data_IF_665763978144
#
_entry.id   IF_665763978144
#
_cell.length_a   1.000
_cell.length_b   1.000
_cell.length_c   1.000
_cell.angle_alpha   90.00
_cell.angle_beta   90.00
_cell.angle_gamma   90.00
#
_symmetry.space_group_name_H-M   'P 1'
#
loop_
_entity.id
_entity.type
_entity.pdbx_description
1 polymer ?
#
# COMPACT_ATOMS: atom_id res chain seq x y z
N UNK A 1 3.73 -49.39 10.48
CA UNK A 1 3.50 -47.76 11.27
C UNK A 1 5.14 -47.39 11.35
N UNK A 2 5.09 -46.54 10.59
CA UNK A 2 7.00 -46.17 10.24
C UNK A 2 7.18 -45.70 11.81
N UNK A 3 8.31 -45.91 12.79
CA UNK A 3 8.14 -45.79 13.90
C UNK A 3 9.37 -44.73 13.47
N UNK A 4 9.51 -43.33 14.02
CA UNK A 4 10.68 -42.36 14.32
C UNK A 4 11.19 -42.63 15.94
N UNK A 5 12.22 -42.49 15.54
CA UNK A 5 13.28 -42.81 16.27
C UNK A 5 14.45 -41.51 16.68
N UNK A 6 14.89 -41.50 18.09
CA UNK A 6 16.01 -40.94 18.42
C UNK A 6 17.20 -40.98 19.07
N UNK A 7 18.32 -41.06 18.11
CA UNK A 7 19.41 -41.94 18.81
C UNK A 7 19.85 -41.10 20.28
N UNK A 8 20.30 -41.74 21.32
CA UNK A 8 20.82 -41.21 22.47
C UNK A 8 22.58 -41.56 22.98
N UNK A 9 22.84 -41.62 21.99
CA UNK A 9 24.62 -42.20 21.64
C UNK A 9 24.61 -43.52 22.27
N UNK A 10 23.92 -44.54 22.60
CA UNK A 10 23.87 -46.00 23.10
C UNK A 10 22.93 -46.80 22.40
N UNK A 11 21.70 -46.74 22.52
CA UNK A 11 20.54 -47.04 21.50
C UNK A 11 19.29 -46.31 20.63
N UNK A 12 19.15 -46.93 19.84
CA UNK A 12 17.67 -45.65 19.34
C UNK A 12 16.50 -45.45 19.92
N UNK A 13 15.98 -44.95 20.38
CA UNK A 13 15.05 -44.59 21.32
C UNK A 13 13.68 -43.86 20.58
N UNK A 14 12.61 -44.96 20.33
CA UNK A 14 11.30 -44.86 19.72
C UNK A 14 10.54 -43.59 20.36
N UNK A 15 9.98 -42.57 19.50
CA UNK A 15 9.23 -41.65 20.19
C UNK A 15 7.68 -42.08 19.89
N UNK A 16 6.87 -42.35 21.39
CA UNK A 16 6.10 -42.65 21.64
C UNK A 16 5.78 -42.88 22.89
N UNK A 17 5.49 -42.15 23.98
CA UNK A 17 5.39 -42.41 25.47
C UNK A 17 6.08 -41.20 26.40
N UNK A 18 5.84 -41.01 27.41
CA UNK A 18 5.72 -39.58 27.99
C UNK A 18 7.16 -39.18 28.67
N UNK A 19 7.24 -37.66 28.60
CA UNK A 19 8.33 -37.00 28.64
C UNK A 19 8.38 -37.26 29.83
N UNK A 20 10.28 -37.25 30.27
CA UNK A 20 10.75 -36.80 31.44
C UNK A 20 11.11 -35.64 32.52
N UNK A 21 10.59 -35.46 32.95
CA UNK A 21 10.49 -34.57 33.95
C UNK A 21 11.66 -33.54 34.43
N UNK A 22 12.95 -33.29 33.31
CA UNK A 22 13.83 -32.00 33.96
C UNK A 22 13.83 -31.69 32.50
N UNK A 23 13.41 -30.31 32.22
CA UNK A 23 13.44 -29.05 31.47
C UNK A 23 14.37 -28.64 32.01
N UNK A 24 16.16 -28.07 31.89
CA UNK A 24 16.54 -26.80 32.28
C UNK A 24 17.16 -25.54 31.44
N UNK A 25 16.80 -24.81 31.92
CA UNK A 25 17.39 -23.75 31.16
C UNK A 25 18.24 -22.83 31.33
N UNK A 26 19.40 -22.08 30.26
CA UNK A 26 20.70 -21.94 30.85
C UNK A 26 20.86 -20.39 30.16
N UNK A 27 21.46 -19.72 31.58
CA UNK A 27 21.97 -18.50 30.69
C UNK A 27 23.29 -17.84 29.39
N UNK A 28 23.01 -17.15 28.98
CA UNK A 28 24.30 -16.71 28.19
C UNK A 28 25.80 -16.63 28.25
N UNK A 29 25.83 -16.88 29.71
CA UNK A 29 27.45 -16.98 29.86
C UNK A 29 27.73 -18.64 30.03
N UNK A 30 26.45 -19.47 29.81
CA UNK A 30 27.08 -21.17 29.97
C UNK A 30 26.49 -21.22 28.69
N UNK A 31 26.19 -20.46 27.46
CA UNK A 31 26.38 -20.90 26.09
C UNK A 31 27.61 -20.09 25.95
N UNK A 32 28.52 -19.03 25.71
CA UNK A 32 29.63 -18.72 25.25
C UNK A 32 30.90 -19.35 26.19
N UNK A 33 30.43 -20.29 26.99
CA UNK A 33 32.00 -21.20 27.17
C UNK A 33 31.60 -22.38 26.27
N UNK A 34 30.80 -22.88 25.66
CA UNK A 34 30.78 -23.91 24.79
C UNK A 34 31.71 -23.81 24.07
N UNK A 35 32.79 -24.99 23.94
CA UNK A 35 33.80 -24.40 22.83
C UNK A 35 33.92 -25.10 21.35
N UNK A 36 32.69 -25.65 21.26
CA UNK A 36 31.70 -25.79 20.25
C UNK A 36 30.15 -26.33 20.18
N UNK A 37 29.20 -25.26 19.96
CA UNK A 37 28.12 -25.91 20.18
C UNK A 37 27.25 -27.36 19.27
N UNK A 38 26.30 -27.53 19.72
CA UNK A 38 26.20 -29.11 19.67
C UNK A 38 25.32 -28.87 18.89
N UNK A 39 25.35 -29.56 17.09
CA UNK A 39 24.23 -29.16 15.96
C UNK A 39 22.57 -29.97 16.51
N UNK A 40 22.75 -30.78 17.71
CA UNK A 40 21.90 -31.64 17.86
C UNK A 40 20.72 -31.20 19.40
N UNK A 41 21.34 -30.09 19.46
CA UNK A 41 20.78 -29.31 20.53
C UNK A 41 19.93 -28.09 20.34
N UNK A 42 18.63 -27.96 20.76
CA UNK A 42 17.70 -26.74 20.28
C UNK A 42 18.05 -25.96 21.92
N UNK A 43 18.84 -24.27 21.58
CA UNK A 43 19.29 -23.71 22.34
C UNK A 43 18.52 -22.79 22.75
N UNK A 44 17.54 -22.57 23.82
CA UNK A 44 16.35 -21.42 24.01
C UNK A 44 17.17 -20.31 25.10
N UNK A 45 17.91 -19.32 24.65
CA UNK A 45 18.41 -18.26 25.11
C UNK A 45 17.51 -16.98 25.97
N UNK A 46 17.00 -17.14 27.15
CA UNK A 46 16.32 -15.70 27.84
C UNK A 46 17.20 -15.41 28.97
N UNK A 47 17.42 -13.92 28.72
CA UNK A 47 17.83 -13.44 29.62
C UNK A 47 16.80 -12.64 31.11
N UNK A 48 15.71 -13.44 31.34
CA UNK A 48 15.13 -13.24 32.29
C UNK A 48 14.73 -14.36 33.18
N UNK A 49 15.20 -14.19 34.39
CA UNK A 49 14.24 -14.97 35.62
C UNK A 49 12.35 -15.11 35.54
N UNK A 50 12.27 -15.77 34.61
CA UNK A 50 10.78 -16.10 34.90
C UNK A 50 10.60 -16.75 33.63
N UNK A 51 9.39 -18.26 33.85
CA UNK A 51 8.62 -18.80 32.24
C UNK A 51 8.03 -17.55 31.47
N UNK A 52 8.55 -16.87 30.85
CA UNK A 52 7.78 -15.77 30.04
C UNK A 52 7.71 -16.89 28.61
N UNK A 53 6.33 -16.59 28.33
CA UNK A 53 6.66 -16.68 26.63
C UNK A 53 7.36 -15.80 25.72
N UNK A 54 8.62 -17.03 24.83
CA UNK A 54 9.13 -16.41 24.35
C UNK A 54 8.36 -15.57 22.87
N UNK A 55 8.77 -14.31 23.40
CA UNK A 55 7.71 -13.89 22.11
C UNK A 55 8.32 -13.27 20.50
N UNK A 56 9.26 -13.65 20.30
CA UNK A 56 10.36 -13.85 19.00
C UNK A 56 11.34 -14.55 19.39
N UNK A 57 11.69 -15.30 18.69
CA UNK A 57 13.00 -16.24 17.84
C UNK A 57 13.71 -15.93 17.11
N UNK A 58 14.93 -15.96 16.60
CA UNK A 58 15.66 -16.36 16.21
C UNK A 58 16.55 -17.07 15.64
N UNK A 59 16.98 -17.85 14.78
CA UNK A 59 18.10 -18.78 14.12
C UNK A 59 18.85 -17.44 12.98
N UNK A 60 20.17 -17.98 13.14
CA UNK A 60 21.29 -16.95 12.59
C UNK A 60 20.58 -15.81 11.89
N UNK A 61 20.24 -15.10 12.96
CA UNK A 61 19.60 -13.80 12.92
C UNK A 61 18.51 -13.81 11.84
N UNK A 62 17.44 -14.87 11.43
CA UNK A 62 16.42 -14.89 10.48
C UNK A 62 15.36 -15.39 11.50
N UNK A 63 14.34 -14.49 11.40
CA UNK A 63 13.04 -15.16 12.25
C UNK A 63 12.50 -16.33 12.38
N UNK A 64 12.30 -17.16 13.44
CA UNK A 64 11.37 -18.08 13.12
C UNK A 64 9.76 -17.70 13.55
N UNK A 65 9.26 -17.93 12.11
CA UNK A 65 7.68 -18.08 12.47
C UNK A 65 6.93 -19.15 12.90
N UNK A 66 7.36 -20.50 13.21
CA UNK A 66 6.92 -21.50 13.31
C UNK A 66 7.77 -22.06 14.27
N UNK A 67 7.73 -23.24 15.15
CA UNK A 67 8.17 -24.40 15.19
C UNK A 67 7.39 -25.46 15.18
N UNK A 68 7.92 -26.76 14.86
CA UNK A 68 7.20 -28.36 15.05
C UNK A 68 8.12 -29.32 15.63
N UNK A 69 7.60 -30.08 16.52
CA UNK A 69 7.86 -31.29 16.63
C UNK A 69 7.02 -32.35 16.32
N UNK A 70 7.44 -32.73 14.96
CA UNK A 70 6.79 -33.60 13.96
C UNK A 70 6.16 -33.13 13.13
N UNK A 71 4.35 -33.29 13.07
CA UNK A 71 3.53 -32.27 12.58
C UNK A 71 3.04 -31.77 13.30
N UNK A 72 3.71 -31.75 14.99
CA UNK A 72 2.80 -31.16 15.61
C UNK A 72 3.15 -29.24 16.17
N UNK A 73 2.88 -28.48 15.67
CA UNK A 73 3.31 -26.86 16.21
C UNK A 73 3.11 -26.57 17.50
N UNK A 74 4.57 -26.56 17.98
CA UNK A 74 4.89 -26.22 19.37
C UNK A 74 4.96 -24.88 20.05
N UNK A 75 5.44 -23.70 18.96
CA UNK A 75 5.50 -22.69 19.07
C UNK A 75 5.18 -21.58 17.99
N UNK A 76 4.48 -20.75 18.22
CA UNK A 76 3.97 -19.44 17.18
C UNK A 76 4.62 -18.36 18.18
N UNK A 77 4.82 -16.97 17.05
CA UNK A 77 4.34 -15.91 17.95
C UNK A 77 3.14 -15.46 18.40
N UNK A 78 2.78 -14.61 19.59
CA UNK A 78 2.08 -14.24 20.52
C UNK A 78 0.58 -13.61 19.49
N UNK A 79 -0.50 -13.87 19.69
CA UNK A 79 -1.53 -13.35 18.63
C UNK A 79 -2.05 -12.33 19.12
N UNK A 80 -1.70 -11.16 19.41
CA UNK A 80 -2.81 -9.44 20.04
C UNK A 80 -3.88 -9.41 19.18
N UNK A 81 -3.87 -9.49 17.73
CA UNK A 81 -4.85 -9.39 17.12
C UNK A 81 -5.39 -10.24 15.79
N UNK A 82 -6.47 -10.10 15.61
CA UNK A 82 -6.79 -10.66 14.02
C UNK A 82 -7.17 -9.83 12.97
N UNK A 83 -7.40 -10.38 11.58
CA UNK A 83 -8.20 -9.25 10.54
C UNK A 83 -6.68 -9.50 9.33
N UNK A 84 -7.49 -8.90 8.49
CA UNK A 84 -6.81 -8.70 6.78
C UNK A 84 -5.63 -10.38 6.60
N UNK A 85 -5.03 -9.37 5.88
CA UNK A 85 -3.88 -10.64 5.18
C UNK A 85 -2.85 -10.45 6.34
N UNK A 86 -2.25 -11.12 7.30
CA UNK A 86 -1.09 -11.22 8.14
C UNK A 86 -0.26 -11.48 7.37
N UNK A 87 1.22 -10.73 8.02
CA UNK A 87 2.82 -11.07 7.70
C UNK A 87 3.78 -10.73 9.03
N UNK A 88 4.57 -11.31 9.40
CA UNK A 88 5.39 -11.20 10.46
C UNK A 88 7.05 -10.55 9.70
N UNK A 89 7.69 -9.59 10.21
CA UNK A 89 8.51 -8.68 9.46
C UNK A 89 9.85 -8.33 10.82
N UNK A 90 10.43 -8.12 10.57
CA UNK A 90 11.61 -7.64 11.33
C UNK A 90 12.64 -6.09 10.67
N UNK A 91 12.05 -5.60 11.29
CA UNK A 91 12.49 -4.17 11.00
C UNK A 91 13.53 -3.56 12.72
N UNK A 92 14.71 -3.52 12.35
CA UNK A 92 15.59 -3.01 13.41
C UNK A 92 16.13 -4.26 15.03
N UNK A 93 15.85 -5.22 14.26
CA UNK A 93 15.74 -6.29 14.93
C UNK A 93 14.82 -6.80 16.02
N UNK A 94 13.75 -6.03 16.08
CA UNK A 94 12.32 -5.67 16.76
C UNK A 94 11.43 -6.96 15.67
N UNK A 95 10.53 -7.85 16.18
CA UNK A 95 9.40 -8.34 15.79
C UNK A 95 8.06 -7.75 15.35
N UNK A 96 7.78 -7.46 14.25
CA UNK A 96 6.24 -6.69 13.94
C UNK A 96 5.50 -7.65 13.46
N UNK A 97 4.42 -7.82 13.54
CA UNK A 97 3.05 -7.89 12.91
C UNK A 97 2.11 -7.33 12.17
N UNK A 98 2.06 -7.25 10.79
CA UNK A 98 1.58 -6.70 10.34
C UNK A 98 0.30 -7.07 9.64
N UNK A 99 -0.64 -6.96 9.51
CA UNK A 99 -1.95 -6.50 9.03
C UNK A 99 -2.80 -6.06 7.88
N UNK A 100 -2.72 -6.35 6.87
CA UNK A 100 -3.58 -5.44 5.37
C UNK A 100 -4.29 -5.93 5.36
N UNK A 101 -5.05 -4.64 4.65
CA UNK A 101 -6.38 -4.92 4.04
C UNK A 101 -6.35 -4.32 2.97
N UNK A 102 -6.97 -5.26 2.06
CA UNK A 102 -6.98 -4.58 0.68
C UNK A 102 -8.63 -4.50 0.43
N UNK A 103 -9.67 -5.07 1.15
CA UNK A 103 -10.96 -4.40 1.16
C UNK A 103 -11.50 -4.64 2.57
N UNK A 104 -12.86 -3.86 2.90
CA UNK A 104 -13.06 -3.32 3.89
C UNK A 104 -13.55 -4.89 5.05
N UNK A 105 -13.07 -5.10 5.93
CA UNK A 105 -13.07 -5.60 7.02
C UNK A 105 -13.29 -5.43 8.68
N UNK A 106 -12.57 -6.08 9.59
CA UNK A 106 -12.43 -5.68 10.94
C UNK A 106 -11.13 -6.33 11.60
N UNK A 107 -10.75 -5.35 11.97
CA UNK A 107 -9.39 -5.59 13.19
C UNK A 107 -9.72 -5.60 14.89
N UNK A 108 -9.72 -6.67 14.96
CA UNK A 108 -10.26 -7.10 16.36
C UNK A 108 -8.99 -7.79 17.55
N UNK A 109 -8.67 -6.62 18.49
CA UNK A 109 -7.66 -7.04 19.13
C UNK A 109 -7.96 -7.39 20.64
N UNK A 110 -6.68 -8.43 21.01
CA UNK A 110 -7.42 -9.88 21.58
C UNK A 110 -6.96 -9.72 23.31
N UNK A 111 -5.57 -8.54 23.17
CA UNK A 111 -5.44 -8.06 24.31
C UNK A 111 -5.99 -6.87 24.73
N UNK A 112 -5.77 -6.41 26.53
CA UNK A 112 -6.79 -5.57 27.03
C UNK A 112 -6.35 -3.71 26.13
N UNK A 113 -5.06 -3.50 26.17
CA UNK A 113 -4.24 -2.76 25.57
C UNK A 113 -3.48 -3.31 24.03
N UNK A 114 -3.60 -2.91 23.26
CA UNK A 114 -2.61 -2.81 22.17
C UNK A 114 -1.71 -1.71 21.69
N UNK A 115 -0.61 -0.89 21.36
CA UNK A 115 -0.05 0.11 20.68
C UNK A 115 0.28 -0.26 19.56
N UNK A 116 -0.47 0.50 18.49
CA UNK A 116 -0.51 -0.15 17.03
C UNK A 116 0.17 1.17 16.31
N UNK A 117 0.79 0.85 15.25
CA UNK A 117 1.52 1.69 13.79
C UNK A 117 0.42 1.58 12.89
N UNK A 118 -0.71 2.44 12.13
CA UNK A 118 -1.25 2.48 10.91
C UNK A 118 -1.18 3.63 9.63
N UNK A 119 -1.58 3.08 8.59
CA UNK A 119 -1.29 3.75 7.28
C UNK A 119 -2.93 3.34 6.82
N UNK A 120 -3.63 4.36 6.36
CA UNK A 120 -4.53 4.53 5.95
C UNK A 120 -4.19 4.91 4.41
N UNK A 121 -4.93 4.85 3.02
CA UNK A 121 -4.83 5.00 1.86
C UNK A 121 -6.03 5.07 1.38
N UNK A 122 -6.81 6.04 0.98
CA UNK A 122 -7.94 6.02 0.03
C UNK A 122 -7.80 5.84 -1.24
N UNK A 123 -9.55 5.92 -1.84
CA UNK A 123 -8.94 5.60 -3.41
C UNK A 123 -8.79 6.61 -4.35
N UNK A 124 -7.67 6.32 -5.20
CA UNK A 124 -7.59 7.62 -6.34
C UNK A 124 -8.72 7.96 -6.89
N UNK A 125 -9.02 9.18 -7.69
CA UNK A 125 -9.62 8.94 -8.65
C UNK A 125 -9.33 9.03 -9.92
N UNK A 126 -10.65 8.84 -10.91
CA UNK A 126 -10.41 8.36 -11.92
C UNK A 126 -10.34 9.53 -13.02
N UNK A 127 -9.55 9.45 -14.13
CA UNK A 127 -8.85 10.21 -14.91
C UNK A 127 -9.90 10.45 -16.14
N UNK A 128 -9.88 11.99 -17.12
CA UNK A 128 -11.00 12.19 -18.10
C UNK A 128 -10.71 11.86 -19.19
N UNK A 129 -11.63 11.81 -19.95
CA UNK A 129 -12.09 11.92 -21.76
C UNK A 129 -11.30 12.82 -22.23
N UNK A 130 -10.56 11.88 -23.25
CA UNK A 130 -9.86 13.46 -24.31
C UNK A 130 -11.06 12.89 -25.86
N UNK A 131 -11.51 14.59 -25.53
CA UNK A 131 -12.66 14.60 -27.04
C UNK A 131 -12.14 14.55 -28.61
N UNK A 132 -12.83 14.73 -29.32
CA UNK A 132 -11.99 14.97 -30.72
C UNK A 132 -11.09 16.38 -31.28
N UNK A 133 -10.53 16.50 -32.05
CA UNK A 133 -9.58 17.72 -32.61
C UNK A 133 -8.55 17.10 -31.57
N UNK A 134 -8.31 16.53 -30.91
CA UNK A 134 -7.17 16.42 -30.16
C UNK A 134 -7.18 16.91 -28.90
N UNK A 135 -8.27 17.35 -28.15
CA UNK A 135 -8.55 18.07 -27.09
C UNK A 135 -8.26 16.62 -26.17
N UNK A 136 -7.21 16.97 -24.77
CA UNK A 136 -7.14 15.34 -23.81
C UNK A 136 -8.00 15.86 -22.78
N UNK A 137 -7.93 14.63 -22.10
CA UNK A 137 -8.40 14.47 -20.47
C UNK A 137 -7.31 14.41 -19.72
N UNK A 138 -7.95 15.21 -18.33
CA UNK A 138 -7.32 15.66 -16.93
C UNK A 138 -6.97 14.39 -16.35
N UNK A 139 -6.28 14.24 -15.86
CA UNK A 139 -5.60 13.20 -14.82
C UNK A 139 -6.49 13.35 -13.43
N UNK A 140 -6.84 12.09 -13.01
CA UNK A 140 -6.90 11.74 -11.46
C UNK A 140 -5.71 12.29 -10.79
N UNK A 141 -6.38 12.57 -9.36
CA UNK A 141 -5.43 12.63 -8.27
C UNK A 141 -5.74 12.14 -7.25
N UNK A 142 -4.68 11.38 -6.18
CA UNK A 142 -4.50 10.39 -5.65
C UNK A 142 -5.28 9.91 -4.43
N UNK A 143 -5.68 9.58 -3.90
CA UNK A 143 -6.16 9.52 -2.52
C UNK A 143 -5.35 9.83 -1.40
N UNK A 144 -5.85 10.24 -0.30
CA UNK A 144 -4.90 10.95 0.92
C UNK A 144 -4.29 9.52 1.38
N UNK A 145 -3.09 9.51 1.97
CA UNK A 145 -2.28 9.10 2.63
C UNK A 145 -1.99 9.15 3.94
N UNK A 146 -2.74 8.99 5.28
CA UNK A 146 -2.39 9.21 6.57
C UNK A 146 -1.56 7.84 7.10
N UNK A 147 -0.94 8.05 8.16
CA UNK A 147 0.21 7.45 8.87
C UNK A 147 -0.32 8.28 10.41
N UNK A 148 -0.30 7.23 11.48
CA UNK A 148 0.02 7.70 12.69
C UNK A 148 0.14 6.44 13.65
N UNK A 149 0.07 6.16 14.78
CA UNK A 149 0.02 5.30 16.08
C UNK A 149 -0.72 5.76 17.29
N UNK A 150 -1.35 4.63 17.84
CA UNK A 150 -2.15 4.44 18.79
C UNK A 150 -2.51 3.51 19.69
N UNK A 151 -2.98 3.98 20.88
CA UNK A 151 -3.31 2.88 21.88
C UNK A 151 -4.76 2.08 21.29
N UNK A 152 -4.64 0.68 21.23
CA UNK A 152 -6.51 0.48 20.79
C UNK A 152 -7.09 -0.49 22.19
N UNK A 153 -8.02 -0.44 22.85
CA UNK A 153 -8.47 -1.80 23.62
C UNK A 153 -8.90 -2.53 23.14
N UNK A 154 -8.92 -3.57 23.76
CA UNK A 154 -9.65 -4.92 23.38
C UNK A 154 -10.81 -4.79 22.84
N UNK A 155 -11.15 -5.37 21.47
CA UNK A 155 -12.75 -5.68 21.14
C UNK A 155 -12.38 -5.09 19.53
N UNK A 156 -13.20 -5.23 18.69
CA UNK A 156 -13.70 -5.21 17.11
C UNK A 156 -13.68 -3.23 16.50
N UNK A 157 -12.39 -3.10 16.17
CA UNK A 157 -12.17 -2.11 14.85
C UNK A 157 -12.77 -2.44 13.47
N UNK A 158 -14.00 -1.72 12.89
CA UNK A 158 -14.48 -1.46 11.43
C UNK A 158 -13.31 -0.57 10.32
N UNK A 159 -12.86 -1.50 9.46
CA UNK A 159 -12.54 -0.53 8.79
C UNK A 159 -12.50 -0.73 7.31
N UNK A 160 -13.10 0.76 6.65
CA UNK A 160 -13.27 0.87 5.44
C UNK A 160 -12.38 0.79 4.49
N UNK A 161 -12.32 0.06 3.16
CA UNK A 161 -11.15 0.39 1.92
C UNK A 161 -11.75 1.65 0.82
N UNK A 162 -11.19 2.92 0.74
CA UNK A 162 -12.10 3.35 -0.33
C UNK A 162 -11.75 2.90 -1.59
N UNK A 163 -12.84 2.46 -2.52
CA UNK A 163 -12.74 2.23 -4.13
C UNK A 163 -11.81 3.64 -4.84
N UNK A 164 -11.26 2.93 -6.00
CA UNK A 164 -10.73 3.70 -6.88
C UNK A 164 -12.27 4.52 -7.83
N UNK A 165 -12.34 5.58 -8.22
CA UNK A 165 -13.22 6.39 -9.22
C UNK A 165 -13.29 6.04 -10.62
N UNK A 166 -14.30 5.86 -11.36
CA UNK A 166 -13.87 5.28 -12.32
C UNK A 166 -14.05 6.66 -13.37
N UNK A 167 -12.74 6.03 -14.41
CA UNK A 167 -12.50 7.29 -15.66
C UNK A 167 -13.54 7.54 -16.34
N UNK A 168 -13.32 8.47 -16.86
CA UNK A 168 -14.16 8.74 -18.24
C UNK A 168 -14.19 8.09 -19.63
N UNK A 169 -15.46 7.91 -19.88
CA UNK A 169 -15.43 7.17 -21.38
C UNK A 169 -16.58 8.30 -21.73
N UNK A 170 -16.97 8.24 -23.61
CA UNK A 170 -17.29 9.13 -24.23
C UNK A 170 -19.18 9.11 -23.60
N UNK A 171 -19.61 8.38 -22.71
CA UNK A 171 -20.94 8.95 -22.06
C UNK A 171 -21.21 8.62 -20.68
N UNK A 172 -19.73 8.45 -19.87
CA UNK A 172 -19.27 8.64 -18.12
C UNK A 172 -18.56 9.80 -17.86
N UNK A 173 -18.87 10.93 -17.00
CA UNK A 173 -17.98 11.49 -16.16
C UNK A 173 -17.19 10.47 -15.37
N UNK A 174 -15.52 11.25 -15.33
CA UNK A 174 -15.16 10.25 -13.97
C UNK A 174 -15.50 10.95 -12.56
N UNK A 175 -15.06 9.79 -11.63
CA UNK A 175 -16.14 10.29 -10.82
C UNK A 175 -14.30 10.48 -9.65
N UNK A 176 -14.55 11.19 -8.40
CA UNK A 176 -13.55 11.08 -7.50
C UNK A 176 -13.57 9.55 -6.75
N UNK A 177 -12.29 9.04 -6.27
CA UNK A 177 -12.23 7.79 -5.49
C UNK A 177 -13.31 8.30 -4.21
N UNK A 178 -13.28 7.26 -3.32
CA UNK A 178 -13.97 6.94 -2.13
C UNK A 178 -13.08 7.26 -0.91
N UNK A 179 -13.66 7.27 0.22
CA UNK A 179 -12.72 7.67 1.48
C UNK A 179 -12.43 6.07 1.85
N UNK A 180 -11.46 6.16 2.69
CA UNK A 180 -11.00 4.86 3.48
C UNK A 180 -11.45 5.39 5.25
N UNK A 181 -11.34 4.46 5.89
CA UNK A 181 -11.72 5.24 7.23
C UNK A 181 -11.05 3.64 8.01
N UNK A 182 -10.80 4.25 9.44
CA UNK A 182 -9.91 2.90 10.60
C UNK A 182 -9.75 4.51 11.41
N UNK A 183 -10.08 3.32 12.89
CA UNK A 183 -9.53 4.32 14.46
C UNK A 183 -10.39 5.43 14.45
N UNK A 184 -11.66 5.61 13.82
CA UNK A 184 -11.87 7.43 14.16
C UNK A 184 -11.13 8.25 13.16
N UNK A 185 -10.10 7.49 12.33
CA UNK A 185 -9.52 8.65 11.55
C UNK A 185 -10.17 8.51 9.51
N UNK A 186 -9.95 9.38 8.97
CA UNK A 186 -10.84 9.13 7.90
C UNK A 186 -9.97 9.90 6.66
N UNK A 187 -9.05 8.98 5.29
CA UNK A 187 -8.35 9.56 4.82
C UNK A 187 -9.74 9.79 3.18
N UNK A 188 -9.34 11.17 2.86
CA UNK A 188 -10.02 11.30 1.54
C UNK A 188 -9.79 11.02 0.51
N UNK A 189 -10.91 10.45 -0.55
CA UNK A 189 -10.76 9.69 -1.54
C UNK A 189 -9.91 11.11 -2.59
N UNK A 190 -9.20 10.57 -3.72
CA UNK A 190 -8.61 11.73 -4.47
C UNK A 190 -9.67 12.55 -6.04
N UNK A 191 -9.17 13.68 -6.33
CA UNK A 191 -10.13 14.13 -7.10
C UNK A 191 -10.04 13.36 -8.63
N UNK A 192 -11.52 13.36 -8.94
CA UNK A 192 -11.46 13.08 -10.91
C UNK A 192 -10.58 14.23 -11.59
N UNK A 193 -10.12 13.73 -12.21
CA UNK A 193 -9.57 14.69 -13.54
C UNK A 193 -10.72 15.25 -14.52
N UNK A 194 -10.66 16.06 -15.25
CA UNK A 194 -11.68 17.24 -16.01
C UNK A 194 -11.50 16.40 -17.75
N UNK A 195 -13.23 16.34 -17.70
CA UNK A 195 -12.87 15.71 -19.31
C UNK A 195 -12.77 16.83 -20.82
N UNK A 196 -13.00 16.53 -21.73
CA UNK A 196 -12.61 17.04 -22.29
C UNK A 196 -13.38 18.30 -23.54
N UNK A 197 -15.32 17.77 -22.74
CA UNK A 197 -16.16 18.47 -23.32
C UNK A 197 -16.58 19.56 -22.56
N UNK A 198 -16.70 20.71 -22.92
CA UNK A 198 -16.12 21.75 -22.53
C UNK A 198 -14.99 22.66 -21.11
N UNK A 199 -14.40 21.93 -21.28
CA UNK A 199 -13.07 22.58 -20.39
C UNK A 199 -13.83 22.35 -18.94
N UNK A 200 -13.73 20.85 -18.91
CA UNK A 200 -13.76 20.65 -17.32
C UNK A 200 -12.87 20.72 -16.54
N UNK A 201 -13.19 21.30 -15.11
CA UNK A 201 -12.12 21.24 -14.13
C UNK A 201 -11.69 19.91 -13.26
N UNK A 202 -10.40 19.65 -13.04
CA UNK A 202 -10.32 18.46 -12.20
C UNK A 202 -10.79 18.52 -10.62
N UNK A 203 -11.35 17.78 -9.85
CA UNK A 203 -11.98 17.57 -8.75
C UNK A 203 -11.51 18.06 -7.49
N UNK A 204 -11.67 18.44 -6.43
CA UNK A 204 -10.90 18.61 -5.26
C UNK A 204 -11.07 17.31 -4.91
N UNK A 205 -10.18 16.69 -3.66
CA UNK A 205 -10.10 15.54 -2.94
C UNK A 205 -8.65 15.36 -1.57
N UNK A 206 -8.67 14.46 -1.61
CA UNK A 206 -7.49 13.82 -0.71
C UNK A 206 -6.17 14.76 -1.65
N UNK A 207 -5.68 13.94 -2.85
CA UNK A 207 -5.40 15.24 -3.75
C UNK A 207 -6.20 15.41 -4.94
N UNK A 208 -5.99 16.90 -5.46
CA UNK A 208 -6.32 16.74 -6.35
C UNK A 208 -6.34 16.64 -8.13
N UNK A 209 -7.45 16.34 -8.62
CA UNK A 209 -7.25 15.89 -10.40
C UNK A 209 -6.58 17.25 -10.94
N UNK A 210 -6.17 17.17 -12.40
CA UNK A 210 -5.82 17.74 -13.20
C UNK A 210 -6.99 18.51 -14.11
N UNK A 211 -7.20 19.29 -14.45
CA UNK A 211 -8.34 20.21 -16.14
C UNK A 211 -7.92 19.17 -17.09
N UNK A 212 -9.06 19.45 -17.93
CA UNK A 212 -9.23 18.64 -19.25
C UNK A 212 -9.05 20.00 -20.18
N UNK A 213 -8.66 20.31 -21.18
CA UNK A 213 -8.89 21.05 -22.35
C UNK A 213 -9.06 22.35 -21.43
N UNK A 214 -8.72 23.28 -21.24
CA UNK A 214 -8.69 24.91 -20.63
C UNK A 214 -9.00 24.78 -19.07
N UNK A 215 -9.59 23.28 -18.61
CA UNK A 215 -9.85 23.10 -17.20
C UNK A 215 -8.82 23.61 -16.13
N UNK A 216 -9.34 23.91 -15.13
CA UNK A 216 -8.35 24.45 -13.77
C UNK A 216 -7.92 23.28 -13.33
N UNK A 217 -6.94 22.97 -12.18
CA UNK A 217 -6.70 21.67 -11.38
C UNK A 217 -7.82 21.86 -10.18
N UNK A 218 -8.03 20.68 -9.93
CA UNK A 218 -8.77 20.80 -8.19
C UNK A 218 -7.07 20.88 -7.08
N UNK A 219 -7.86 21.48 -5.52
CA UNK A 219 -6.66 21.03 -4.50
C UNK A 219 -6.80 19.97 -3.88
N UNK A 220 -5.25 19.61 -3.33
CA UNK A 220 -5.33 18.74 -2.40
C UNK A 220 -6.22 19.46 -1.40
N UNK A 221 -6.59 18.10 0.12
CA UNK A 221 -6.92 18.45 1.25
C UNK A 221 -6.46 17.19 2.10
N UNK A 222 -5.85 17.68 3.12
CA UNK A 222 -5.84 16.89 4.36
C UNK A 222 -4.45 15.78 3.87
N UNK A 223 -3.35 16.90 3.67
CA UNK A 223 -2.05 16.19 3.70
C UNK A 223 -1.67 16.00 1.81
N UNK A 224 -2.54 15.94 1.03
CA UNK A 224 -2.34 15.80 -0.57
C UNK A 224 -2.73 17.07 -1.15
N UNK A 225 -1.99 16.94 -2.51
CA UNK A 225 -1.46 18.31 -3.08
C UNK A 225 -2.30 18.28 -4.46
N UNK A 226 -1.72 19.88 -4.98
CA UNK A 226 -3.21 20.17 -5.77
C UNK A 226 -2.59 18.95 -7.19
N UNK A 227 -2.99 19.05 -8.29
CA UNK A 227 -2.91 18.42 -9.55
C UNK A 227 -2.29 19.94 -10.76
N UNK A 228 -1.63 19.45 -11.57
CA UNK A 228 -1.00 19.91 -12.34
C UNK A 228 -2.13 20.52 -12.89
N UNK A 229 -1.67 22.57 -13.95
CA UNK A 229 -2.51 23.29 -14.55
C UNK A 229 -2.28 22.98 -15.95
N UNK A 230 -3.34 22.57 -16.81
CA UNK A 230 -3.64 22.73 -18.03
C UNK A 230 -2.48 23.45 -19.19
N UNK A 231 -2.05 23.24 -19.96
CA UNK A 231 -1.49 24.86 -20.89
C UNK A 231 -2.70 24.57 -22.20
N UNK A 232 -2.89 25.41 -22.95
CA UNK A 232 -2.81 26.02 -24.65
C UNK A 232 -1.64 26.34 -25.12
N UNK A 233 -0.64 25.32 -26.14
CA UNK A 233 0.08 25.91 -26.83
C UNK A 233 0.20 24.75 -27.91
N UNK A 234 1.14 24.49 -28.80
CA UNK A 234 1.50 24.01 -29.90
C UNK A 234 1.70 22.34 -29.44
N UNK A 235 2.04 22.15 -28.34
CA UNK A 235 2.09 20.79 -27.64
C UNK A 235 0.72 20.97 -26.66
N UNK A 236 -0.45 20.99 -26.75
CA UNK A 236 -1.47 20.51 -25.92
C UNK A 236 -1.14 19.09 -24.75
N UNK A 237 -1.69 19.57 -23.73
CA UNK A 237 -1.43 18.51 -22.63
C UNK A 237 -1.65 18.85 -21.28
N UNK A 238 -2.46 17.79 -20.90
CA UNK A 238 -2.97 18.34 -19.45
C UNK A 238 -1.81 17.99 -18.45
N UNK A 239 -2.22 18.92 -17.19
CA UNK A 239 -1.35 18.59 -15.92
C UNK A 239 -1.44 17.05 -15.66
N UNK A 240 -0.62 16.88 -14.78
CA UNK A 240 -0.64 15.53 -13.77
C UNK A 240 -1.80 15.80 -12.59
N UNK A 241 -2.24 14.68 -11.91
CA UNK A 241 -2.64 14.64 -10.93
C UNK A 241 -1.97 14.82 -9.64
N UNK A 242 -2.26 15.39 -8.56
CA UNK A 242 -1.84 15.65 -7.29
C UNK A 242 -1.55 14.38 -6.81
N UNK A 243 -0.59 14.15 -6.22
CA UNK A 243 -0.02 13.12 -4.89
C UNK A 243 -0.13 12.90 -3.86
N UNK A 244 -0.01 12.08 -3.12
CA UNK A 244 0.21 12.22 -1.66
C UNK A 244 1.73 12.54 -1.14
N UNK A 245 2.61 12.72 -1.97
CA UNK A 245 4.22 13.21 -1.92
C UNK A 245 4.75 14.50 -2.53
N UNK A 246 3.35 14.98 -3.22
CA UNK A 246 3.67 16.40 -3.85
C UNK A 246 2.79 16.83 -5.23
N UNK A 247 2.98 17.54 -5.76
CA UNK A 247 2.19 17.93 -6.65
C UNK A 247 1.95 17.54 -7.99
N UNK A 248 1.11 17.91 -8.74
CA UNK A 248 1.05 17.00 -10.19
C UNK A 248 2.33 18.22 -11.17
N UNK A 249 2.71 17.98 -12.13
CA UNK A 249 3.28 18.31 -13.10
C UNK A 249 2.12 19.48 -13.90
N UNK A 250 2.70 20.38 -14.34
CA UNK A 250 1.83 21.21 -15.42
C UNK A 250 2.30 20.93 -16.72
N UNK A 251 1.67 21.13 -17.65
CA UNK A 251 1.47 20.27 -19.22
C UNK A 251 2.58 20.08 -20.15
N UNK A 252 3.62 20.66 -19.70
CA UNK A 252 5.04 20.15 -20.35
C UNK A 252 5.52 18.91 -20.16
N UNK A 253 5.41 18.53 -18.60
CA UNK A 253 6.16 17.05 -17.97
C UNK A 253 4.51 16.15 -17.85
N UNK A 254 3.80 16.97 -17.69
CA UNK A 254 2.25 15.99 -17.48
C UNK A 254 2.53 15.30 -16.31
N UNK A 255 3.35 14.82 -15.37
CA UNK A 255 3.57 13.94 -15.18
C UNK A 255 2.57 14.06 -13.90
N UNK A 256 2.47 12.69 -13.13
CA UNK A 256 1.86 12.86 -12.03
C UNK A 256 2.38 12.99 -10.69
N UNK A 257 1.88 13.92 -9.40
CA UNK A 257 2.81 14.12 -8.11
C UNK A 257 3.48 12.47 -7.67
N UNK A 258 4.32 12.66 -6.57
CA UNK A 258 4.57 11.35 -6.01
C UNK A 258 4.01 10.95 -5.18
N UNK A 259 3.79 9.99 -4.83
CA UNK A 259 3.18 9.27 -3.69
C UNK A 259 3.82 9.55 -2.52
N UNK A 260 3.44 9.05 -0.78
CA UNK A 260 4.16 9.44 0.00
C UNK A 260 4.88 7.70 0.59
N UNK A 261 6.38 8.19 0.55
CA UNK A 261 6.70 7.23 0.68
C UNK A 261 6.92 6.43 2.33
N UNK A 262 6.38 5.11 2.58
CA UNK A 262 6.07 4.49 3.92
C UNK A 262 6.93 3.27 3.82
N UNK A 263 7.59 2.85 5.12
CA UNK A 263 7.79 1.50 5.42
C UNK A 263 7.69 0.50 6.42
N UNK A 264 6.10 0.75 6.44
CA UNK A 264 5.22 0.17 7.83
C UNK A 264 4.66 -1.13 7.00
N UNK A 265 5.09 -1.56 5.73
CA UNK A 265 5.72 -3.32 5.78
C UNK A 265 6.73 -3.70 6.05
N UNK A 266 7.45 -2.84 6.26
CA UNK A 266 9.11 -3.58 6.56
C UNK A 266 9.84 -3.14 5.21
N UNK A 267 8.98 -2.57 3.85
CA UNK A 267 10.03 -1.86 2.75
C UNK A 267 9.63 -0.85 2.51
N UNK A 268 10.49 -0.13 2.30
CA UNK A 268 9.63 1.06 1.79
C UNK A 268 9.32 1.20 0.53
N UNK A 269 8.18 1.51 0.30
CA UNK A 269 6.74 1.41 -0.47
C UNK A 269 6.31 2.88 -0.74
N UNK A 270 6.09 3.03 -1.89
CA UNK A 270 5.17 5.03 -2.26
C UNK A 270 3.54 4.09 -2.43
N UNK A 271 2.74 5.24 -1.72
CA UNK A 271 1.27 5.42 -1.70
C UNK A 271 0.86 6.41 -2.27
N UNK A 272 -0.12 6.43 -3.13
CA UNK A 272 -0.96 7.64 -3.48
C UNK A 272 -0.26 8.46 -4.20
N UNK A 273 0.15 7.41 -5.23
CA UNK A 273 0.38 8.75 -6.95
C UNK A 273 -0.24 9.28 -7.76
N UNK A 274 -0.06 10.07 -8.16
CA UNK A 274 -0.90 10.84 -9.04
C UNK A 274 -1.37 10.33 -10.08
N UNK A 275 -2.10 10.84 -10.83
CA UNK A 275 -1.84 10.11 -12.69
C UNK A 275 -1.36 11.03 -13.52
N UNK A 276 -1.02 10.81 -14.89
CA UNK A 276 -0.05 11.40 -15.50
C UNK A 276 -1.65 11.84 -16.66
N UNK A 277 -0.87 12.86 -16.98
CA UNK A 277 -2.19 14.12 -17.89
C UNK A 277 -2.24 13.27 -19.51
N UNK A 278 -3.25 13.39 -19.94
CA UNK A 278 -3.17 12.76 -21.38
C UNK A 278 -2.53 14.08 -22.30
N UNK A 279 -2.27 13.54 -23.60
CA UNK A 279 -1.81 14.17 -24.54
C UNK A 279 -2.78 14.59 -25.85
N UNK A 280 -2.26 15.53 -26.00
CA UNK A 280 -3.29 16.42 -27.08
C UNK A 280 -2.38 16.51 -28.35
N UNK A 281 -3.35 17.04 -29.68
CA UNK A 281 -2.73 16.95 -30.69
C UNK A 281 -1.62 18.01 -31.10
N UNK A 282 -0.04 17.61 -31.21
CA UNK A 282 0.53 18.50 -31.55
C UNK A 282 0.94 18.46 -33.26
N UNK A 283 1.06 19.46 -34.00
CA UNK A 283 1.54 19.32 -35.57
C UNK A 283 2.88 18.79 -35.69
N UNK A 284 3.46 17.85 -34.94
CA UNK A 284 4.76 18.14 -35.04
C UNK A 284 4.80 16.64 -34.03
N UNK A 285 4.70 15.11 -34.67
CA UNK A 285 5.30 13.57 -33.96
C UNK A 285 4.22 13.19 -32.87
N UNK A 286 5.29 12.20 -32.61
CA UNK A 286 4.20 11.43 -31.46
C UNK A 286 4.20 12.18 -29.94
N UNK A 287 3.08 12.51 -29.65
CA UNK A 287 3.74 13.46 -27.53
C UNK A 287 3.02 12.52 -26.69
N UNK A 288 4.14 11.73 -25.88
CA UNK A 288 3.37 10.58 -25.27
C UNK A 288 2.86 11.41 -23.81
N UNK A 289 1.88 10.86 -23.58
CA UNK A 289 1.02 11.46 -22.46
C UNK A 289 2.13 11.26 -21.17
N UNK A 290 1.67 11.93 -20.00
CA UNK A 290 2.17 12.25 -18.92
C UNK A 290 2.43 10.82 -18.04
N UNK A 291 3.81 10.55 -17.41
CA UNK A 291 3.69 9.36 -16.48
C UNK A 291 3.35 9.47 -15.36
N UNK A 292 2.42 8.47 -14.36
CA UNK A 292 1.87 8.24 -13.59
C UNK A 292 3.15 8.75 -12.11
N UNK A 293 2.98 9.34 -11.22
CA UNK A 293 3.85 9.45 -10.15
C UNK A 293 3.70 8.28 -9.25
N UNK A 294 4.92 7.54 -8.66
CA UNK A 294 5.33 6.85 -7.62
C UNK A 294 4.60 6.67 -7.23
N UNK A 295 3.78 5.44 -6.50
CA UNK A 295 2.56 4.92 -5.76
C UNK A 295 1.45 4.62 -6.28
N UNK A 296 1.82 4.15 -7.25
CA UNK A 296 0.76 3.43 -8.73
C UNK A 296 -0.04 4.38 -9.26
N UNK A 297 0.37 5.80 -9.56
CA UNK A 297 -0.11 6.64 -10.69
C UNK A 297 -0.33 5.75 -12.18
N UNK A 298 -1.50 6.26 -12.59
CA UNK A 298 -1.81 5.70 -14.36
C UNK A 298 -1.04 6.26 -14.93
N UNK A 299 0.03 6.25 -16.42
CA UNK A 299 0.36 6.95 -17.19
C UNK A 299 -1.21 7.70 -17.92
N UNK A 300 -0.59 8.59 -18.74
CA UNK A 300 -1.68 9.59 -19.55
C UNK A 300 -1.92 8.91 -20.56
N UNK A 301 -2.66 9.45 -21.45
CA UNK A 301 -2.75 8.29 -22.48
C UNK A 301 -1.99 9.10 -23.90
N UNK A 302 -0.99 8.64 -24.69
CA UNK A 302 -0.46 9.42 -25.64
C UNK A 302 -1.46 9.99 -26.89
N UNK A 303 -1.04 11.08 -28.11
CA UNK A 303 -1.39 11.18 -28.98
C UNK A 303 -0.41 11.14 -30.57
N UNK A 304 -1.07 10.56 -31.37
CA UNK A 304 -0.28 10.45 -32.79
C UNK A 304 -0.66 10.67 -34.02
N UNK A 305 -0.78 12.14 -34.21
CA UNK A 305 -1.65 12.35 -35.56
C UNK A 305 -2.73 13.15 -35.27
N UNK A 306 -3.40 11.76 -36.23
CA UNK A 306 -4.90 11.23 -35.55
C UNK A 306 -5.47 10.68 -34.49
N UNK A 307 -4.79 10.20 -34.50
CA UNK A 307 -4.97 8.81 -32.95
C UNK A 307 -4.38 9.50 -31.39
N UNK A 308 -4.76 8.00 -30.91
CA UNK A 308 -4.21 8.59 -28.85
C UNK A 308 -4.54 6.93 -28.40
N UNK A 309 -4.10 7.27 -27.02
CA UNK A 309 -4.55 5.74 -26.22
C UNK A 309 -5.63 6.29 -25.54
N UNK A 310 -5.41 5.39 -24.79
CA UNK A 310 -6.41 5.56 -23.62
C UNK A 310 -5.03 5.63 -22.04
N UNK A 311 -5.80 6.58 -21.17
CA UNK A 311 -5.34 6.55 -19.75
C UNK A 311 -5.23 5.48 -19.07
N UNK A 312 -4.15 4.89 -18.54
CA UNK A 312 -3.70 3.63 -17.93
C UNK A 312 -4.74 3.82 -16.69
N UNK A 313 -5.02 3.03 -15.76
CA UNK A 313 -5.80 2.86 -14.72
C UNK A 313 -4.65 2.89 -13.50
N UNK A 314 -4.98 3.95 -12.09
CA UNK A 314 -3.93 3.85 -11.50
C UNK A 314 -4.18 2.00 -10.58
N UNK A 315 -2.82 1.95 -10.15
CA UNK A 315 -2.97 0.53 -9.30
C UNK A 315 -3.53 0.20 -8.39
N UNK A 316 -4.30 -0.77 -8.42
CA UNK A 316 -4.98 -1.67 -6.69
C UNK A 316 -4.37 -1.37 -5.73
N UNK A 317 -5.10 -1.16 -4.73
CA UNK A 317 -4.36 -1.36 -3.20
C UNK A 317 -3.53 -0.07 -2.91
N UNK A 318 -2.88 0.52 -3.94
CA UNK A 318 -2.09 1.91 -3.62
C UNK A 318 -2.78 3.33 -3.16
N UNK A 319 -4.19 3.52 -3.80
CA UNK A 319 -5.03 4.91 -4.00
C UNK A 319 -4.47 6.00 -4.91
N UNK A 320 -3.58 4.94 -5.96
CA UNK A 320 -3.01 5.84 -7.00
C UNK A 320 -4.09 6.39 -8.27
N UNK A 321 -3.72 7.75 -8.48
CA UNK A 321 -4.75 8.07 -9.07
C UNK A 321 -5.00 7.70 -11.08
N UNK A 322 -6.26 7.82 -11.78
CA UNK A 322 -6.45 7.11 -13.01
C UNK A 322 -5.43 8.47 -14.05
N UNK A 323 -4.97 7.49 -15.10
CA UNK A 323 -4.29 8.45 -16.10
C UNK A 323 -5.37 9.12 -17.02
N UNK A 324 -4.93 10.57 -17.50
CA UNK A 324 -6.18 11.07 -18.18
C UNK A 324 -6.04 10.52 -19.87
N UNK A 325 -7.07 10.31 -20.61
CA UNK A 325 -6.90 10.15 -21.99
C UNK A 325 -6.87 10.83 -23.15
N UNK A 326 -5.90 10.53 -23.91
CA UNK A 326 -5.32 11.27 -24.63
C UNK A 326 -6.53 11.55 -25.95
N UNK A 327 -5.87 12.61 -26.49
CA UNK A 327 -6.48 13.21 -27.97
C UNK A 327 -7.54 11.80 -28.76
N UNK A 328 -8.35 12.43 -29.46
CA UNK A 328 -9.20 11.70 -30.57
C UNK A 328 -10.52 10.93 -29.61
N UNK A 329 -10.86 10.94 -28.89
CA UNK A 329 -12.28 10.18 -28.06
C UNK A 329 -11.36 9.14 -27.14
N UNK A 330 -10.47 9.37 -26.58
CA UNK A 330 -10.18 8.01 -25.65
C UNK A 330 -10.41 8.35 -24.48
N UNK A 331 -10.61 6.65 -23.63
CA UNK A 331 -10.99 6.70 -22.00
C UNK A 331 -9.54 7.30 -21.38
N UNK A 332 -10.12 7.69 -19.80
CA UNK A 332 -9.46 7.68 -19.10
C UNK A 332 -8.91 6.61 -18.14
N UNK A 333 -8.28 6.57 -17.41
CA UNK A 333 -8.45 5.41 -16.22
C UNK A 333 -8.97 5.48 -15.20
N UNK A 334 -9.39 4.56 -14.67
CA UNK A 334 -10.22 4.49 -13.50
C UNK A 334 -8.70 4.62 -12.23
N UNK A 335 -9.14 5.21 -11.02
CA UNK A 335 -8.13 5.48 -10.08
C UNK A 335 -7.63 3.75 -9.08
N UNK A 336 -7.20 3.56 -8.85
CA UNK A 336 -6.58 2.67 -7.71
C UNK A 336 -7.21 2.49 -6.49
N UNK A 337 -7.97 1.35 -6.38
CA UNK A 337 -8.43 1.36 -4.57
C UNK A 337 -7.44 1.69 -3.32
N UNK A 338 -7.75 2.06 -2.44
CA UNK A 338 -6.75 2.39 -0.74
C UNK A 338 -6.34 1.01 -0.73
N UNK A 339 -6.29 1.15 0.66
CA UNK A 339 -5.15 -0.06 1.42
C UNK A 339 -5.19 0.56 3.17
N UNK A 340 -5.22 -0.15 4.02
CA UNK A 340 -5.24 -0.06 5.51
C UNK A 340 -4.24 -0.64 5.69
N UNK A 341 -3.11 -0.24 6.34
CA UNK A 341 -2.16 -1.40 7.02
C UNK A 341 -1.71 -1.23 8.46
N UNK A 342 -2.11 -1.70 9.51
CA UNK A 342 -1.87 -2.02 10.82
C UNK A 342 -0.57 -2.68 10.83
N UNK A 343 0.19 -2.26 11.88
CA UNK A 343 1.39 -3.24 12.59
C UNK A 343 1.34 -2.94 13.98
N UNK A 344 1.78 -3.96 15.01
CA UNK A 344 2.32 -3.72 16.45
C UNK A 344 3.11 -4.60 16.70
N UNK A 345 4.30 -4.27 17.61
CA UNK A 345 5.05 -5.25 18.07
C UNK A 345 4.89 -6.38 18.52
N UNK A 346 5.39 -7.32 17.90
CA UNK A 346 5.28 -9.14 18.65
C UNK A 346 6.72 -9.27 20.02
N UNK A 347 7.76 -9.01 19.78
CA UNK A 347 8.64 -9.23 20.55
C UNK A 347 10.37 -8.40 19.86
#
# INVERSE_FOLDING_TARGET
>A
MSTRKIWNGSQWVQIGGEVPDQIQGITQSNFDSLSTPDSSTIYAITNASGVGVANSMRINQSLVTKMYVGATEIWSPPVYAIGGTVTDIDVGGAMWRVHTFTDSGQFEVLQPSLDIEYLIVAGGGGGGYGGGGGNFGGAGGAGAVLTGSITISSGTSSLIIGSGGVGSTASIVPTSGTNSSAFGVTALGGGSGGGSFGGANGANGGSGGSGGYTGTSGSGSAGGNAGGTSINGPNYRAGGGGGAGGDGSSGNTAAGGPGLLSSISGTAIHYGGGGGGGAGYSGSGNLAGGVGGAGGGGNGGSCYYSTGTAGTAGAANTGGGGGGGGGYYNNGGNGGSGIVIVRYQIG
#
